data_IF_235500100366
#
_entry.id   IF_235500100366
#
_cell.length_a   1.000
_cell.length_b   1.000
_cell.length_c   1.000
_cell.angle_alpha   90.00
_cell.angle_beta   90.00
_cell.angle_gamma   90.00
#
_symmetry.space_group_name_H-M   'P 1'
#
loop_
_entity.id
_entity.type
_entity.pdbx_description
1 polymer ?
#
# COMPACT_ATOMS: atom_id res chain seq x y z
N UNK A 1 -27.35 16.90 8.48
CA UNK A 1 -28.03 15.65 8.04
C UNK A 1 -27.08 14.59 7.31
N UNK A 2 -26.74 13.77 8.19
CA UNK A 2 -25.83 13.02 7.81
C UNK A 2 -26.29 11.96 6.68
N UNK A 3 -26.16 11.59 5.38
CA UNK A 3 -26.15 10.78 4.63
C UNK A 3 -26.30 9.62 5.11
N UNK A 4 -27.01 8.40 4.00
CA UNK A 4 -26.73 7.16 4.64
C UNK A 4 -25.61 6.34 3.96
N UNK A 5 -24.20 6.20 4.37
CA UNK A 5 -23.20 5.61 3.88
C UNK A 5 -23.33 4.34 2.88
N UNK A 6 -24.58 4.15 2.50
CA UNK A 6 -24.74 3.21 1.24
C UNK A 6 -24.80 3.53 -0.40
N UNK A 7 -24.77 5.00 -0.39
CA UNK A 7 -25.33 5.00 -1.74
C UNK A 7 -24.13 5.47 -2.60
N UNK A 8 -23.04 5.65 -2.56
CA UNK A 8 -22.12 6.07 -2.99
C UNK A 8 -21.21 4.25 -3.63
N UNK A 9 -21.33 3.49 -2.98
CA UNK A 9 -21.10 2.69 -3.76
C UNK A 9 -21.91 1.80 -5.13
N UNK A 10 -22.77 2.11 -5.20
CA UNK A 10 -23.65 1.58 -6.90
C UNK A 10 -23.45 2.58 -8.20
N UNK A 11 -22.51 3.72 -7.43
CA UNK A 11 -22.75 4.68 -8.67
C UNK A 11 -21.04 5.40 -9.29
N UNK A 12 -20.14 4.84 -8.16
CA UNK A 12 -18.89 5.61 -8.38
C UNK A 12 -18.10 5.11 -9.51
N UNK A 13 -17.06 5.90 -10.02
CA UNK A 13 -15.68 4.99 -10.63
C UNK A 13 -15.61 3.41 -10.52
N UNK A 14 -15.40 2.51 -11.42
CA UNK A 14 -14.51 1.58 -10.47
C UNK A 14 -13.91 0.57 -12.04
N UNK A 15 -13.86 0.76 -12.32
CA UNK A 15 -13.39 -0.40 -13.48
C UNK A 15 -11.30 0.43 -14.06
N UNK A 16 -11.66 2.00 -14.31
CA UNK A 16 -10.26 2.69 -13.94
C UNK A 16 -9.10 2.43 -13.32
N UNK A 17 -9.84 2.88 -12.02
CA UNK A 17 -9.00 2.44 -10.03
C UNK A 17 -8.39 0.72 -10.55
N UNK A 18 -8.96 -0.38 -10.92
CA UNK A 18 -8.46 -1.37 -10.59
C UNK A 18 -7.28 -2.03 -10.71
N UNK A 19 -7.01 -3.10 -10.38
CA UNK A 19 -5.95 -3.88 -10.25
C UNK A 19 -4.57 -2.87 -10.04
N UNK A 20 -4.89 -1.21 -9.57
CA UNK A 20 -3.75 -0.97 -8.69
C UNK A 20 -3.80 -1.29 -7.67
N UNK A 21 -4.60 -1.06 -6.72
CA UNK A 21 -4.83 -1.49 -4.93
C UNK A 21 -4.67 -2.69 -4.78
N UNK A 22 -4.18 -3.73 -3.49
CA UNK A 22 -4.56 -4.62 -3.06
C UNK A 22 -4.38 -4.66 -1.86
N UNK A 23 -4.94 -5.93 -1.61
CA UNK A 23 -4.19 -6.45 0.15
C UNK A 23 -2.96 -7.20 0.17
N UNK A 24 -1.94 -7.14 0.78
CA UNK A 24 -0.49 -8.00 1.06
C UNK A 24 -0.57 -9.36 1.26
N UNK A 25 0.20 -9.89 1.20
CA UNK A 25 0.44 -11.71 1.31
C UNK A 25 0.03 -11.74 2.96
N UNK A 26 -0.96 -13.15 2.80
CA UNK A 26 -1.28 -13.34 4.20
C UNK A 26 -0.53 -14.76 4.43
N UNK A 27 1.02 -14.66 5.03
CA UNK A 27 1.04 -15.69 5.67
C UNK A 27 0.10 -16.99 6.26
N UNK A 28 0.06 -16.68 7.05
CA UNK A 28 -0.75 -17.75 7.75
C UNK A 28 -0.18 -18.92 8.25
N UNK A 29 0.97 -18.44 8.85
CA UNK A 29 1.75 -19.63 9.56
C UNK A 29 3.00 -18.99 9.84
N UNK A 30 3.15 -18.87 10.91
CA UNK A 30 4.85 -18.59 11.84
C UNK A 30 5.85 -18.91 11.28
N UNK A 31 5.81 -20.27 10.82
CA UNK A 31 6.59 -21.47 10.83
C UNK A 31 6.90 -20.79 8.87
N UNK A 32 7.25 -20.12 8.33
CA UNK A 32 7.42 -19.66 7.14
C UNK A 32 8.46 -18.30 7.28
N UNK A 33 8.41 -17.76 8.84
CA UNK A 33 9.91 -16.74 9.19
C UNK A 33 11.02 -17.09 9.51
N UNK A 34 11.46 -16.82 8.97
CA UNK A 34 13.18 -16.97 9.63
C UNK A 34 13.86 -15.79 9.83
N UNK A 35 15.13 -15.82 10.83
CA UNK A 35 16.04 -15.02 10.87
C UNK A 35 16.61 -14.61 10.19
N UNK A 36 17.34 -13.41 9.89
CA UNK A 36 18.71 -12.99 9.05
C UNK A 36 19.61 -13.87 9.23
N UNK A 37 20.18 -14.48 10.60
CA UNK A 37 20.96 -15.72 10.98
C UNK A 37 20.74 -17.03 10.28
N UNK A 38 19.64 -17.47 10.31
CA UNK A 38 19.13 -18.63 9.48
C UNK A 38 19.42 -18.36 7.96
N UNK A 39 19.04 -17.11 7.18
CA UNK A 39 19.06 -16.71 5.96
C UNK A 39 20.41 -17.04 5.54
N UNK A 40 21.42 -16.09 6.08
CA UNK A 40 22.79 -15.78 5.40
C UNK A 40 22.97 -17.61 5.93
N UNK A 41 22.96 -18.26 6.61
CA UNK A 41 23.29 -19.92 7.01
C UNK A 41 23.19 -20.38 5.44
N UNK A 42 21.72 -20.39 5.46
CA UNK A 42 21.27 -21.13 4.54
C UNK A 42 21.87 -20.98 3.09
N UNK A 43 21.89 -19.62 2.71
CA UNK A 43 22.80 -18.86 1.54
C UNK A 43 24.20 -19.61 1.64
N UNK A 44 24.69 -19.63 2.72
CA UNK A 44 26.21 -19.93 2.52
C UNK A 44 26.37 -21.93 2.28
N UNK A 45 25.00 -22.29 2.47
CA UNK A 45 24.85 -23.93 2.11
C UNK A 45 24.63 -24.46 0.71
N UNK A 46 23.68 -23.41 0.62
CA UNK A 46 23.37 -23.32 -1.06
C UNK A 46 23.11 -21.71 -1.66
N UNK A 47 23.85 -21.16 -2.12
CA UNK A 47 23.19 -20.30 -2.89
C UNK A 47 22.22 -19.71 -3.48
N UNK A 48 21.94 -21.17 -4.19
CA UNK A 48 20.09 -21.14 -4.61
C UNK A 48 19.05 -21.21 -3.38
N UNK A 49 19.25 -20.62 -2.00
CA UNK A 49 18.28 -20.67 -1.25
C UNK A 49 17.63 -19.63 -1.13
N UNK A 50 18.80 -18.01 -1.84
CA UNK A 50 18.34 -16.63 -2.35
C UNK A 50 17.13 -16.31 -2.87
N UNK A 51 16.75 -17.29 -3.69
CA UNK A 51 16.01 -17.32 -4.95
C UNK A 51 14.66 -17.25 -4.15
N UNK A 52 14.40 -17.86 -2.79
CA UNK A 52 12.89 -18.67 -1.90
C UNK A 52 13.11 -17.32 -0.47
N UNK A 53 14.26 -16.74 -0.65
CA UNK A 53 14.19 -16.16 0.78
C UNK A 53 14.21 -14.81 0.36
N UNK A 54 13.35 -14.11 1.24
CA UNK A 54 12.80 -12.43 0.61
C UNK A 54 12.93 -11.98 2.08
N UNK A 55 13.23 -10.65 2.22
CA UNK A 55 12.94 -9.59 3.22
C UNK A 55 11.13 -9.61 3.56
N UNK A 56 10.74 -9.27 4.43
CA UNK A 56 9.18 -8.83 4.40
C UNK A 56 8.89 -7.46 5.38
N UNK A 57 8.02 -6.83 4.83
CA UNK A 57 7.61 -5.82 5.15
C UNK A 57 6.11 -5.82 5.74
N UNK A 58 5.94 -5.71 6.99
CA UNK A 58 4.41 -5.50 7.59
C UNK A 58 3.78 -4.11 8.35
N UNK A 59 2.79 -3.95 8.52
CA UNK A 59 2.51 -2.75 9.47
C UNK A 59 3.09 -2.11 10.08
N UNK A 60 3.90 -3.20 11.57
CA UNK A 60 4.74 -2.37 12.21
C UNK A 60 5.81 -2.13 11.38
N UNK A 61 6.45 -2.28 10.63
CA UNK A 61 7.86 -1.78 9.79
C UNK A 61 7.38 -0.60 9.10
N UNK A 62 6.06 -0.56 8.58
CA UNK A 62 5.69 0.77 8.02
C UNK A 62 5.48 1.81 8.99
N UNK A 63 5.28 1.52 10.56
CA UNK A 63 5.34 2.39 11.11
C UNK A 63 6.36 2.77 11.67
N UNK A 64 7.67 2.57 11.84
CA UNK A 64 8.84 1.93 12.20
C UNK A 64 10.04 1.60 11.90
N UNK A 65 10.23 2.08 10.41
CA UNK A 65 10.93 1.99 8.97
C UNK A 65 12.26 1.58 9.68
N UNK A 66 12.97 1.91 10.74
CA UNK A 66 14.38 1.25 11.45
C UNK A 66 14.34 -0.06 12.14
N UNK A 67 13.19 -0.76 12.40
CA UNK A 67 13.48 -2.12 12.91
C UNK A 67 13.89 -3.06 11.61
N UNK A 68 14.37 -3.58 11.87
CA UNK A 68 15.04 -5.12 11.35
C UNK A 68 14.00 -5.79 10.43
N UNK A 69 13.63 -5.71 9.34
CA UNK A 69 12.63 -6.74 8.48
C UNK A 69 13.09 -8.17 9.23
N UNK A 70 11.99 -9.03 9.16
CA UNK A 70 12.04 -10.47 9.17
C UNK A 70 11.92 -10.63 7.72
N UNK A 71 12.19 -12.00 7.70
CA UNK A 71 12.43 -12.50 6.53
C UNK A 71 11.73 -13.77 6.14
N UNK A 72 11.14 -13.89 4.73
CA UNK A 72 10.18 -15.52 4.75
C UNK A 72 10.42 -16.17 4.20
N UNK A 73 10.37 -18.06 3.86
CA UNK A 73 10.41 -18.23 3.03
C UNK A 73 9.22 -18.39 2.15
N UNK A 74 9.49 -18.08 0.85
CA UNK A 74 8.62 -17.62 -0.57
C UNK A 74 8.54 -18.54 -1.20
N UNK A 75 7.85 -19.93 -1.57
CA UNK A 75 8.33 -20.73 -2.67
C UNK A 75 7.18 -20.27 -3.82
N UNK A 76 6.70 -19.16 -3.47
CA UNK A 76 5.97 -18.37 -4.73
C UNK A 76 4.75 -19.49 -5.20
N UNK A 77 4.59 -19.44 -6.53
CA UNK A 77 3.73 -20.10 -6.66
C UNK A 77 4.44 -22.08 -7.88
N UNK A 78 5.44 -22.25 -6.87
CA UNK A 78 6.03 -23.39 -7.37
C UNK A 78 5.57 -24.68 -6.28
N UNK A 79 5.19 -25.42 -7.30
CA UNK A 79 4.87 -27.11 -6.91
C UNK A 79 5.69 -27.81 -6.17
N UNK A 80 5.23 -28.31 -5.19
CA UNK A 80 5.68 -29.18 -3.73
C UNK A 80 7.51 -29.92 -4.43
N UNK A 81 7.45 -30.30 -5.88
CA UNK A 81 8.31 -30.66 -6.31
C UNK A 81 9.95 -29.40 -6.65
N UNK A 82 9.10 -28.66 -7.29
CA UNK A 82 9.90 -26.85 -7.41
C UNK A 82 10.81 -26.97 -5.67
N UNK A 83 9.85 -26.94 -4.73
CA UNK A 83 10.20 -26.30 -3.85
C UNK A 83 11.17 -27.09 -2.76
N UNK A 84 11.05 -28.77 -3.33
CA UNK A 84 12.11 -29.46 -2.20
C UNK A 84 13.20 -29.54 -2.89
N UNK A 85 13.45 -28.58 -4.07
CA UNK A 85 15.32 -28.68 -4.40
C UNK A 85 15.56 -27.12 -3.83
N UNK A 86 14.88 -26.57 -2.55
CA UNK A 86 15.74 -25.62 -1.80
C UNK A 86 15.61 -26.45 -0.29
N UNK A 87 16.23 -27.30 -0.45
CA UNK A 87 16.50 -28.38 0.91
C UNK A 87 15.98 -27.90 2.38
N UNK A 88 16.67 -26.67 3.13
CA UNK A 88 16.96 -26.16 4.31
C UNK A 88 15.35 -25.28 4.38
N UNK A 89 15.01 -24.58 3.44
CA UNK A 89 13.81 -23.68 3.60
C UNK A 89 12.90 -24.75 3.67
N UNK A 90 12.64 -25.48 2.76
CA UNK A 90 11.85 -26.72 2.52
C UNK A 90 11.40 -27.26 3.82
N UNK A 91 12.82 -27.52 4.22
CA UNK A 91 12.58 -28.65 5.85
C UNK A 91 11.65 -28.05 6.72
N UNK A 92 12.45 -26.53 6.87
CA UNK A 92 11.56 -25.64 7.94
C UNK A 92 10.10 -25.63 7.72
N UNK A 93 9.89 -25.42 6.09
CA UNK A 93 8.41 -25.25 6.01
C UNK A 93 7.67 -26.90 6.97
N UNK A 94 8.33 -27.70 6.64
CA UNK A 94 7.59 -29.14 6.66
C UNK A 94 7.25 -28.97 8.16
N UNK A 95 8.57 -29.08 8.71
CA UNK A 95 8.28 -29.10 10.46
C UNK A 95 7.33 -28.08 10.57
N UNK A 96 7.47 -26.64 10.36
CA UNK A 96 7.08 -25.77 11.41
C UNK A 96 5.48 -25.49 11.01
N UNK A 97 5.11 -25.71 9.65
CA UNK A 97 3.72 -25.50 9.08
C UNK A 97 3.03 -26.74 8.34
N UNK A 98 3.70 -27.66 8.18
CA UNK A 98 2.48 -28.57 7.47
C UNK A 98 1.79 -29.44 8.85
N UNK A 99 2.27 -29.56 9.61
CA UNK A 99 1.36 -30.25 10.91
C UNK A 99 0.18 -29.06 11.50
N UNK A 100 0.21 -27.73 11.29
CA UNK A 100 -0.76 -26.86 11.70
C UNK A 100 -1.60 -27.23 10.39
N UNK A 101 -1.06 -27.22 8.79
CA UNK A 101 -2.18 -26.66 7.51
C UNK A 101 -2.96 -28.68 7.86
N UNK A 102 -2.51 -29.60 8.68
CA UNK A 102 -2.94 -30.65 8.30
C UNK A 102 -3.95 -30.72 9.16
N UNK A 103 -4.54 -30.19 10.07
CA UNK A 103 -5.41 -29.62 10.57
C UNK A 103 -6.71 -28.12 10.27
N UNK A 104 -5.96 -27.94 8.89
CA UNK A 104 -6.91 -26.63 8.55
C UNK A 104 -8.11 -27.21 7.89
N UNK A 105 -9.53 -26.66 8.21
CA UNK A 105 -10.68 -26.79 7.61
C UNK A 105 -10.95 -26.50 5.80
N UNK A 106 -9.33 -25.67 5.65
CA UNK A 106 -9.53 -25.29 4.38
C UNK A 106 -8.50 -26.19 3.34
N UNK A 107 -9.22 -27.15 2.34
CA UNK A 107 -8.43 -28.31 1.85
C UNK A 107 -7.32 -27.86 0.83
N UNK A 108 -7.58 -26.53 -0.10
CA UNK A 108 -6.46 -25.65 -0.28
C UNK A 108 -5.55 -25.69 0.42
N UNK A 109 -5.63 -25.06 1.72
CA UNK A 109 -4.39 -24.60 2.56
C UNK A 109 -4.14 -25.99 2.73
N UNK A 110 -4.71 -27.17 2.94
CA UNK A 110 -3.32 -28.42 3.07
C UNK A 110 -2.75 -29.02 1.76
N UNK A 111 -3.64 -29.13 1.22
CA UNK A 111 -3.20 -29.31 0.05
C UNK A 111 -1.59 -28.69 -0.89
N UNK A 112 -1.95 -27.07 -0.43
CA UNK A 112 -0.17 -26.77 -1.17
C UNK A 112 0.17 -25.60 0.66
N UNK A 113 -0.11 -27.13 1.67
CA UNK A 113 0.34 -26.75 2.60
C UNK A 113 2.37 -25.28 2.94
N UNK A 114 2.84 -25.90 1.60
CA UNK A 114 4.34 -25.27 1.30
C UNK A 114 4.29 -23.81 1.25
N UNK A 115 3.02 -23.24 0.94
CA UNK A 115 2.38 -21.47 -0.34
C UNK A 115 2.37 -20.96 1.39
N UNK A 116 1.99 -19.87 1.10
CA UNK A 116 1.50 -18.82 2.17
C UNK A 116 -0.25 -19.21 1.84
N UNK A 117 -0.98 -18.80 2.91
CA UNK A 117 -2.86 -19.03 3.20
C UNK A 117 -2.98 -18.12 1.80
N UNK A 118 -2.61 -16.92 1.79
CA UNK A 118 -2.93 -15.90 1.15
C UNK A 118 -1.72 -15.26 -0.25
N UNK A 119 -1.81 -15.87 -1.45
CA UNK A 119 -0.80 -15.73 -1.80
C UNK A 119 -0.10 -14.84 -2.57
N UNK A 120 -1.45 -13.70 -3.25
CA UNK A 120 -1.36 -12.63 -3.85
C UNK A 120 -1.11 -12.68 -5.07
N UNK A 121 -1.47 -13.86 -6.08
CA UNK A 121 -1.08 -13.04 -7.44
C UNK A 121 -0.75 -11.92 -8.07
N UNK A 122 -1.93 -11.73 -8.56
CA UNK A 122 -2.33 -10.61 -8.85
C UNK A 122 -1.86 -9.30 -8.31
N UNK A 123 -1.61 -9.25 -7.27
CA UNK A 123 -0.08 -8.10 -6.41
C UNK A 123 0.85 -8.61 -6.77
N UNK A 124 1.48 -9.61 -7.12
CA UNK A 124 2.98 -9.43 -7.24
C UNK A 124 3.24 -9.28 -8.79
N UNK A 125 2.14 -10.02 -9.32
CA UNK A 125 2.18 -9.72 -10.48
C UNK A 125 2.37 -8.04 -11.00
N UNK A 126 1.11 -7.45 -10.13
CA UNK A 126 1.06 -5.67 -10.90
C UNK A 126 2.74 -5.20 -10.03
N UNK A 127 3.01 -5.67 -9.12
CA UNK A 127 4.80 -4.76 -8.61
C UNK A 127 5.70 -5.36 -8.90
N UNK A 128 5.85 -6.24 -10.13
CA UNK A 128 7.05 -7.26 -10.69
C UNK A 128 7.88 -6.74 -10.96
N UNK A 129 7.22 -5.13 -11.99
CA UNK A 129 7.75 -4.18 -12.72
C UNK A 129 8.53 -3.12 -12.43
N UNK A 130 7.77 -2.67 -11.52
CA UNK A 130 8.26 -1.40 -10.57
C UNK A 130 9.42 -1.09 -10.12
N UNK A 131 9.89 -0.40 -9.52
CA UNK A 131 11.13 0.07 -8.72
C UNK A 131 10.98 -0.04 -7.19
N UNK A 132 9.61 0.64 -6.80
CA UNK A 132 8.90 0.35 -5.74
C UNK A 132 7.36 0.16 -5.72
N UNK A 133 6.69 0.06 -4.55
CA UNK A 133 5.49 0.10 -4.61
C UNK A 133 4.93 1.14 -3.43
N UNK A 134 3.80 1.45 -3.29
CA UNK A 134 3.22 2.58 -1.97
C UNK A 134 2.78 1.22 -0.83
N UNK A 135 2.91 1.49 0.33
CA UNK A 135 2.02 0.62 1.45
C UNK A 135 1.54 1.58 2.12
N UNK A 136 0.38 0.92 2.93
CA UNK A 136 0.50 1.70 3.82
C UNK A 136 -0.63 0.70 5.07
N UNK A 137 -0.42 0.77 6.40
CA UNK A 137 -1.05 -0.44 7.07
C UNK A 137 -2.29 -0.41 6.89
N UNK A 138 -2.91 -1.41 6.88
CA UNK A 138 -4.72 -1.90 6.78
C UNK A 138 -5.82 -1.07 7.84
N UNK A 139 -4.84 -0.74 8.69
CA UNK A 139 -5.64 0.16 9.81
C UNK A 139 -4.13 0.88 10.62
N UNK A 140 -4.93 2.82 10.52
CA UNK A 140 -4.07 3.52 10.88
C UNK A 140 -4.93 4.57 11.15
N UNK A 141 -3.36 5.21 11.72
CA UNK A 141 -4.25 6.51 12.34
C UNK A 141 -4.25 7.89 11.78
N UNK A 142 -2.82 7.39 10.95
CA UNK A 142 -2.99 8.87 9.70
C UNK A 142 -2.74 8.02 8.31
N UNK A 143 -3.68 8.71 7.19
CA UNK A 143 -3.55 8.07 5.98
C UNK A 143 -2.10 8.21 5.72
N UNK A 144 -1.18 7.80 5.71
CA UNK A 144 0.14 7.82 4.98
C UNK A 144 0.91 6.94 4.56
N UNK A 145 0.91 6.83 3.16
CA UNK A 145 1.44 5.63 1.89
C UNK A 145 3.43 6.37 2.36
N UNK A 146 3.72 5.23 2.21
CA UNK A 146 5.07 4.78 1.93
C UNK A 146 5.92 4.34 0.79
N UNK A 147 6.65 4.40 0.05
CA UNK A 147 7.46 3.92 -0.90
C UNK A 147 8.45 2.66 -0.12
N UNK A 148 8.02 1.59 -0.85
CA UNK A 148 8.92 -0.12 -0.53
C UNK A 148 9.49 -0.09 -1.44
N UNK A 149 10.58 -0.93 -1.43
CA UNK A 149 11.23 -1.26 -2.59
C UNK A 149 11.26 -2.93 -2.54
N UNK A 150 10.30 -2.99 -4.67
CA UNK A 150 10.23 -4.14 -4.74
C UNK A 150 10.80 -5.23 -4.21
N UNK A 151 11.91 -5.32 -3.87
CA UNK A 151 12.41 -6.60 -3.31
C UNK A 151 12.06 -7.38 -1.99
N UNK A 152 11.41 -5.97 -1.47
CA UNK A 152 10.70 -6.39 -0.40
C UNK A 152 9.44 -7.16 -0.28
N UNK A 153 9.17 -8.17 0.41
CA UNK A 153 7.69 -8.35 0.30
C UNK A 153 6.63 -7.70 1.24
N UNK A 154 5.60 -7.30 0.66
CA UNK A 154 4.45 -7.25 1.62
C UNK A 154 3.67 -8.19 2.38
N UNK A 155 3.95 -8.59 3.33
CA UNK A 155 3.05 -9.44 3.91
C UNK A 155 2.20 -8.77 4.98
N UNK A 156 1.41 -9.58 5.61
CA UNK A 156 0.19 -9.24 6.56
C UNK A 156 -0.29 -7.77 7.19
N UNK A 157 -1.45 -7.58 6.94
CA UNK A 157 -2.23 -6.10 7.39
C UNK A 157 -1.70 -4.94 6.65
N UNK A 158 -0.89 -5.33 5.67
CA UNK A 158 -0.35 -3.82 4.68
C UNK A 158 -1.85 -4.01 2.97
N UNK A 159 -2.02 -2.68 2.66
CA UNK A 159 -2.64 -2.48 1.63
C UNK A 159 -1.20 -1.39 0.43
N UNK A 160 -1.40 -2.45 -0.81
CA UNK A 160 -0.33 -2.11 -1.09
C UNK A 160 -0.81 -1.36 -2.65
N UNK A 161 -0.38 -0.54 -3.20
CA UNK A 161 -0.42 0.24 -4.23
C UNK A 161 0.39 -0.20 -5.28
N UNK A 162 -0.18 -0.44 -6.64
CA UNK A 162 1.18 -0.93 -7.84
C UNK A 162 1.67 0.07 -8.85
N UNK A 163 2.33 1.44 -8.14
CA UNK A 163 2.64 2.50 -8.43
C UNK A 163 4.13 3.11 -8.34
N UNK A 164 5.00 3.14 -8.73
CA UNK A 164 6.05 3.77 -8.50
C UNK A 164 6.15 5.58 -8.79
N UNK A 165 5.30 6.34 -9.36
CA UNK A 165 4.88 7.06 -9.56
C UNK A 165 4.78 8.26 -7.96
N UNK A 166 5.39 9.27 -7.96
CA UNK A 166 5.82 10.23 -6.98
C UNK A 166 4.55 11.29 -6.84
N UNK A 167 4.27 11.09 -8.39
CA UNK A 167 2.99 11.62 -8.89
C UNK A 167 1.37 11.75 -7.53
N UNK A 168 1.56 9.89 -7.79
CA UNK A 168 0.51 9.25 -7.56
C UNK A 168 0.90 9.27 -5.81
N UNK A 169 2.19 8.70 -4.93
CA UNK A 169 2.08 9.27 -3.94
C UNK A 169 2.03 10.79 -3.47
N UNK A 170 2.20 11.59 -3.80
CA UNK A 170 1.30 12.61 -3.79
C UNK A 170 0.46 12.89 -3.40
N UNK A 171 -0.57 12.26 -4.44
CA UNK A 171 -2.25 12.66 -4.61
C UNK A 171 -2.90 11.44 -3.24
N UNK A 172 -2.08 10.60 -2.89
CA UNK A 172 -2.68 9.82 -1.87
C UNK A 172 -2.06 10.46 -0.22
N UNK A 173 -0.95 11.08 -0.41
CA UNK A 173 -0.95 11.93 0.60
C UNK A 173 -1.32 12.96 0.51
N UNK A 174 -1.66 13.47 0.03
CA UNK A 174 -2.59 14.73 -0.03
C UNK A 174 -4.22 14.73 0.90
N UNK A 175 -4.45 16.13 1.62
CA UNK A 175 -5.86 16.48 2.33
C UNK A 175 -7.08 15.96 1.64
N UNK A 176 -6.54 15.93 -0.02
CA UNK A 176 -8.03 15.37 -1.13
C UNK A 176 -8.48 14.00 -0.05
N UNK A 177 -7.32 13.17 -0.89
CA UNK A 177 -7.16 11.34 -0.45
C UNK A 177 -7.82 11.25 0.80
N UNK A 178 -7.11 12.16 1.90
CA UNK A 178 -7.78 12.01 2.96
C UNK A 178 -9.13 12.00 3.63
N UNK A 179 -9.44 13.22 2.90
CA UNK A 179 -10.95 13.14 3.04
C UNK A 179 -11.82 12.32 2.37
N UNK A 180 -11.61 12.16 1.42
CA UNK A 180 -12.46 10.93 0.65
C UNK A 180 -12.17 9.39 1.54
N UNK A 181 -10.96 8.94 1.76
CA UNK A 181 -10.70 8.14 2.56
C UNK A 181 -12.01 8.10 4.30
N UNK A 182 -11.91 8.97 4.84
CA UNK A 182 -12.55 9.36 6.32
C UNK A 182 -13.80 9.33 5.77
N UNK A 183 -14.07 9.77 4.70
CA UNK A 183 -16.01 9.38 4.40
C UNK A 183 -16.20 8.24 3.76
N UNK A 184 -15.36 7.60 2.82
CA UNK A 184 -15.53 6.08 2.42
C UNK A 184 -15.24 4.67 3.51
N UNK A 185 -14.34 5.14 4.33
CA UNK A 185 -14.14 3.94 5.32
C UNK A 185 -14.74 3.60 6.67
N UNK A 186 -14.90 2.62 7.38
CA UNK A 186 -15.16 2.56 9.12
C UNK A 186 -14.09 3.08 9.53
N UNK A 187 -14.76 3.46 10.78
CA UNK A 187 -13.47 3.71 11.77
C UNK A 187 -12.89 2.56 12.55
N UNK A 188 -12.10 2.46 13.30
CA UNK A 188 -12.24 1.51 14.95
C UNK A 188 -11.48 2.37 15.60
N UNK A 189 -12.00 3.23 16.88
CA UNK A 189 -11.87 3.98 17.55
C UNK A 189 -11.25 5.57 16.93
N UNK A 190 -10.12 5.80 16.59
CA UNK A 190 -9.33 7.07 16.39
C UNK A 190 -8.81 6.39 14.91
N UNK A 191 -8.60 5.62 14.74
CA UNK A 191 -7.86 5.11 13.35
C UNK A 191 -9.09 4.72 12.27
N UNK A 192 -8.43 4.51 11.10
CA UNK A 192 -8.89 4.47 9.88
C UNK A 192 -8.89 2.70 9.48
N UNK A 193 -9.63 1.93 9.01
CA UNK A 193 -9.46 0.91 7.82
C UNK A 193 -9.62 1.14 6.48
N UNK A 194 -8.22 1.09 6.20
CA UNK A 194 -8.03 1.45 4.27
C UNK A 194 -8.42 0.25 4.07
N UNK A 195 -9.16 0.44 2.82
CA UNK A 195 -9.55 -1.34 1.89
C UNK A 195 -9.89 -0.75 0.70
N UNK A 196 -9.37 -1.80 -0.30
CA UNK A 196 -9.05 -1.13 -2.02
C UNK A 196 -9.94 -0.63 -2.53
N UNK A 197 -11.42 -1.59 -2.55
CA UNK A 197 -12.45 -1.62 -3.09
C UNK A 197 -13.24 -0.25 -2.48
N UNK A 198 -13.42 0.22 -1.36
CA UNK A 198 -13.51 1.58 -1.66
C UNK A 198 -12.98 2.77 -0.75
N UNK A 199 -11.80 2.68 -0.13
CA UNK A 199 -11.20 4.11 -0.57
C UNK A 199 -10.38 4.06 -1.20
N UNK A 200 -9.87 3.23 -2.71
CA UNK A 200 -8.86 3.16 -3.50
C UNK A 200 -9.99 3.20 -5.12
N UNK A 201 -10.60 2.35 -5.03
CA UNK A 201 -11.44 1.80 -6.54
C UNK A 201 -12.25 3.07 -6.82
N UNK A 202 -12.61 3.69 -6.19
CA UNK A 202 -13.69 4.69 -6.12
C UNK A 202 -13.17 6.04 -5.92
N UNK A 203 -11.72 6.15 -5.29
CA UNK A 203 -11.61 7.31 -6.03
C UNK A 203 -11.22 8.23 -6.96
N UNK A 204 -11.30 9.37 -7.54
CA UNK A 204 -11.65 10.00 -8.39
C UNK A 204 -10.01 10.79 -8.67
N UNK A 205 -9.33 10.66 -9.61
CA UNK A 205 -7.65 11.15 -9.99
C UNK A 205 -8.20 12.35 -10.64
N UNK A 206 -7.45 13.30 -10.44
CA UNK A 206 -6.96 14.06 -11.73
C UNK A 206 -7.47 14.15 -12.43
N UNK A 207 -8.16 14.85 -13.86
CA UNK A 207 -8.38 14.68 -15.11
C UNK A 207 -7.84 15.19 -16.11
N UNK A 208 -7.08 16.59 -15.81
CA UNK A 208 -6.81 17.69 -16.57
C UNK A 208 -5.26 18.47 -15.79
N UNK A 209 -4.86 17.78 -14.97
CA UNK A 209 -3.39 18.34 -14.59
C UNK A 209 -2.47 18.96 -15.78
N UNK A 210 -1.74 20.19 -15.36
CA UNK A 210 -1.06 20.24 -16.56
C UNK A 210 0.70 19.51 -16.04
N UNK A 211 0.95 19.07 -17.56
CA UNK A 211 2.74 19.10 -17.03
C UNK A 211 3.48 19.37 -15.81
N UNK A 212 3.55 20.53 -16.26
CA UNK A 212 3.85 21.04 -14.82
C UNK A 212 4.07 20.66 -13.49
N UNK A 213 2.69 20.86 -13.51
CA UNK A 213 2.00 20.62 -11.88
C UNK A 213 2.37 19.04 -11.35
N UNK A 214 2.14 18.53 -12.53
CA UNK A 214 2.67 16.77 -12.32
C UNK A 214 3.97 16.74 -11.64
N UNK A 215 4.85 17.48 -12.17
CA UNK A 215 6.18 17.82 -12.06
C UNK A 215 6.24 18.22 -10.52
N UNK A 216 5.57 18.92 -10.27
CA UNK A 216 5.60 19.47 -9.03
C UNK A 216 5.34 18.88 -7.53
N UNK A 217 4.01 18.13 -8.15
CA UNK A 217 3.51 17.01 -7.12
C UNK A 217 4.46 16.06 -6.76
N UNK A 218 5.25 15.22 -7.89
CA UNK A 218 5.83 14.65 -7.82
C UNK A 218 7.20 14.56 -7.07
N UNK A 219 7.84 15.95 -7.22
CA UNK A 219 9.01 16.79 -6.56
C UNK A 219 8.41 16.78 -5.09
N UNK A 220 7.50 17.44 -4.54
CA UNK A 220 6.82 17.56 -3.37
C UNK A 220 6.59 16.62 -2.48
N UNK A 221 6.21 15.20 -3.15
CA UNK A 221 5.51 14.08 -2.54
C UNK A 221 7.30 13.43 -2.00
N UNK A 222 8.38 13.68 -2.91
CA UNK A 222 9.73 12.91 -2.89
C UNK A 222 10.45 14.03 -1.61
N UNK A 223 10.06 15.01 -1.46
CA UNK A 223 10.38 15.97 -0.24
C UNK A 223 10.10 15.83 1.06
N UNK A 224 8.66 15.92 0.56
CA UNK A 224 7.74 15.18 2.30
C UNK A 224 8.09 13.86 2.63
N UNK A 225 8.50 12.77 1.50
CA UNK A 225 8.81 11.30 2.04
C UNK A 225 10.12 11.22 2.98
N UNK A 226 11.24 12.41 2.48
CA UNK A 226 12.51 12.02 2.54
C UNK A 226 12.78 12.71 3.89
N UNK A 227 11.74 14.03 3.95
CA UNK A 227 12.09 14.63 5.37
C UNK A 227 11.38 14.06 5.95
N UNK A 228 10.42 13.66 6.22
CA UNK A 228 9.79 12.33 7.02
C UNK A 228 10.55 11.15 7.20
N UNK A 229 11.12 10.31 6.20
CA UNK A 229 12.18 9.35 6.80
C UNK A 229 13.38 9.93 7.74
N UNK A 230 13.94 10.82 7.47
CA UNK A 230 15.23 11.33 8.07
C UNK A 230 14.74 11.54 9.78
N UNK A 231 13.23 12.53 10.02
CA UNK A 231 12.77 12.43 11.11
C UNK A 231 12.17 11.31 11.79
N UNK A 232 12.06 10.33 11.43
CA UNK A 232 11.86 9.53 11.92
C UNK A 232 12.89 8.38 12.19
N UNK A 233 14.08 8.62 11.87
CA UNK A 233 15.50 7.85 12.06
C UNK A 233 15.86 8.64 12.92
N UNK A 234 16.21 10.01 12.98
CA UNK A 234 17.13 10.78 13.38
C UNK A 234 16.25 10.59 15.15
N UNK A 235 15.10 10.98 15.42
CA UNK A 235 14.10 10.89 16.27
C UNK A 235 14.35 9.51 17.05
N UNK A 236 13.79 8.68 16.27
CA UNK A 236 13.64 7.10 16.14
C UNK A 236 12.38 7.47 16.99
N UNK A 237 11.36 7.67 16.20
CA UNK A 237 9.89 7.98 16.58
C UNK A 237 8.85 7.30 15.13
N UNK A 238 8.43 6.67 15.61
CA UNK A 238 7.16 5.64 14.95
C UNK A 238 6.32 7.23 13.85
N UNK A 239 6.02 6.73 12.93
CA UNK A 239 5.20 8.00 12.21
C UNK A 239 4.16 8.37 12.91
N UNK A 240 3.59 7.49 13.94
CA UNK A 240 2.37 8.26 14.70
C UNK A 240 2.92 9.26 15.60
N UNK A 241 3.87 8.98 16.06
CA UNK A 241 4.18 10.14 17.10
C UNK A 241 4.73 11.35 16.46
N UNK A 242 5.42 11.05 15.19
CA UNK A 242 5.69 11.67 14.19
C UNK A 242 4.83 13.08 14.15
N UNK A 243 3.89 12.42 13.86
CA UNK A 243 2.64 13.21 13.43
C UNK A 243 1.71 13.57 13.96
N UNK A 244 1.43 12.63 15.75
CA UNK A 244 0.86 13.72 16.63
C UNK A 244 1.73 14.98 17.00
N UNK A 245 2.90 14.84 16.84
CA UNK A 245 3.63 16.43 17.03
C UNK A 245 3.67 17.47 16.27
N UNK A 246 3.62 17.03 14.88
CA UNK A 246 4.18 17.79 14.16
C UNK A 246 3.51 18.67 12.71
N UNK A 247 2.17 17.49 12.83
CA UNK A 247 1.15 17.44 11.57
C UNK A 247 0.32 19.21 11.40
N UNK A 248 0.40 18.84 12.84
CA UNK A 248 -1.02 20.33 12.89
C UNK A 248 -0.59 21.56 13.86
N UNK A 249 1.28 21.50 13.62
CA UNK A 249 1.63 22.36 13.91
C UNK A 249 2.70 23.50 13.09
N UNK A 250 2.15 24.40 12.96
CA UNK A 250 2.11 25.75 11.88
C UNK A 250 3.55 26.08 11.63
N UNK A 251 4.23 26.05 12.55
CA UNK A 251 5.91 26.18 12.71
C UNK A 251 6.62 25.28 12.39
N UNK A 252 6.23 23.71 12.15
CA UNK A 252 6.98 22.82 11.42
C UNK A 252 7.17 22.68 10.37
N UNK A 253 8.19 21.98 9.98
CA UNK A 253 8.54 21.76 8.32
C UNK A 253 7.50 21.01 7.77
N UNK A 254 7.08 19.68 8.63
CA UNK A 254 6.33 18.74 8.37
C UNK A 254 4.93 18.88 7.83
N UNK A 255 4.28 20.38 8.44
CA UNK A 255 2.97 20.48 8.03
C UNK A 255 3.20 21.80 6.77
N UNK A 256 4.14 22.30 6.80
CA UNK A 256 4.87 23.46 5.15
C UNK A 256 4.51 22.37 4.43
N UNK A 257 5.44 21.46 4.52
CA UNK A 257 5.42 20.57 3.03
C UNK A 257 4.08 19.69 2.83
N UNK A 258 3.10 19.27 3.78
CA UNK A 258 1.82 18.59 3.57
C UNK A 258 0.90 20.36 3.05
N UNK A 259 1.02 21.43 4.06
CA UNK A 259 0.30 22.39 2.96
C UNK A 259 0.86 22.76 1.64
N UNK A 260 2.38 22.66 1.56
CA UNK A 260 2.74 22.85 0.03
C UNK A 260 2.03 21.90 -1.07
N UNK A 261 1.74 20.33 -0.58
CA UNK A 261 1.64 19.61 -1.67
C UNK A 261 -0.18 19.47 -1.55
N UNK A 262 -0.64 19.68 -0.47
CA UNK A 262 -2.15 20.25 -0.47
C UNK A 262 -2.74 20.80 -1.15
N UNK A 263 -1.52 22.28 -1.32
CA UNK A 263 -2.09 23.11 -2.13
C UNK A 263 -2.00 23.03 -3.93
N UNK A 264 -1.01 22.20 -4.71
CA UNK A 264 -0.41 21.80 -6.05
C UNK A 264 -1.53 20.79 -6.44
N UNK A 265 -1.95 19.52 -5.21
CA UNK A 265 -2.84 18.81 -5.31
C UNK A 265 -4.42 19.51 -5.56
N UNK A 266 -4.88 20.39 -4.76
CA UNK A 266 -6.11 20.87 -4.86
C UNK A 266 -6.03 21.77 -6.29
N UNK A 267 -4.87 22.53 -6.70
CA UNK A 267 -4.97 22.90 -8.19
C UNK A 267 -5.05 22.07 -9.39
N UNK A 268 -4.53 20.66 -9.37
CA UNK A 268 -4.56 19.57 -10.52
C UNK A 268 -6.26 19.23 -10.18
N UNK A 269 -7.23 19.23 -9.01
CA UNK A 269 -8.46 19.36 -9.12
C UNK A 269 -8.72 20.49 -9.62
N UNK A 270 -8.31 21.76 -9.95
CA UNK A 270 -9.23 22.81 -10.11
C UNK A 270 -9.85 23.24 -9.11
N UNK A 271 -9.74 22.91 -7.35
CA UNK A 271 -10.60 23.06 -6.93
C UNK A 271 -9.73 24.46 -5.85
N UNK A 272 -11.18 25.57 -5.75
CA UNK A 272 -11.21 26.66 -5.27
C UNK A 272 -10.99 26.37 -3.81
N UNK A 273 -10.17 26.99 -2.88
CA UNK A 273 -10.09 27.31 -1.02
C UNK A 273 -11.24 26.59 -0.38
N UNK A 274 -12.42 28.02 -0.87
CA UNK A 274 -13.47 27.98 0.07
C UNK A 274 -14.84 27.03 -0.79
N UNK A 275 -14.19 26.08 -1.57
CA UNK A 275 -15.14 25.06 -1.99
C UNK A 275 -14.81 23.80 -1.03
N UNK A 276 -16.80 23.22 -0.86
CA UNK A 276 -16.52 21.62 -0.09
C UNK A 276 -15.74 20.76 -1.03
N UNK A 277 -14.63 20.20 -0.72
CA UNK A 277 -13.96 19.22 -1.25
C UNK A 277 -14.35 17.82 -1.50
N UNK A 278 -15.26 17.65 -0.26
CA UNK A 278 -15.60 16.38 -0.72
C UNK A 278 -17.33 16.29 -1.35
N UNK A 279 -17.79 17.37 -1.34
CA UNK A 279 -18.54 17.22 -2.63
C UNK A 279 -18.57 17.54 -3.45
N UNK A 280 -17.27 18.60 -3.99
CA UNK A 280 -16.59 18.40 -5.36
C UNK A 280 -15.72 17.07 -5.83
N UNK A 281 -15.69 15.99 -4.75
CA UNK A 281 -14.77 14.89 -5.43
C UNK A 281 -16.36 13.91 -5.49
N UNK A 282 -17.51 14.22 -5.10
CA UNK A 282 -18.38 13.18 -5.15
C UNK A 282 -19.13 13.16 -6.48
N UNK A 283 -19.44 15.09 -6.92
CA UNK A 283 -19.67 15.71 -8.37
C UNK A 283 -19.28 14.25 -9.61
N UNK A 284 -17.21 15.13 -9.12
CA UNK A 284 -16.71 14.57 -10.08
C UNK A 284 -16.02 12.87 -10.21
N UNK A 285 -16.76 11.96 -9.15
CA UNK A 285 -16.67 10.84 -9.22
C UNK A 285 -17.91 10.34 -9.62
N UNK A 286 -19.01 11.06 -9.78
CA UNK A 286 -20.51 10.63 -10.34
C UNK A 286 -20.32 11.06 -11.95
N UNK A 287 -19.59 12.23 -12.09
CA UNK A 287 -19.05 12.80 -13.61
C UNK A 287 -18.85 11.69 -13.95
N UNK A 288 -17.47 11.13 -13.71
CA UNK A 288 -16.27 9.80 -14.23
C UNK A 288 -17.14 8.43 -14.19
N UNK A 289 -17.92 8.24 -13.02
CA UNK A 289 -18.82 6.99 -13.92
C UNK A 289 -19.69 6.65 -14.85
N UNK A 290 -20.22 8.10 -15.10
CA UNK A 290 -21.04 7.93 -16.29
C UNK A 290 -20.11 8.36 -17.44
N UNK A 291 -19.25 8.95 -17.64
CA UNK A 291 -17.90 8.32 -19.05
C UNK A 291 -17.77 7.20 -18.75
N UNK A 292 -17.13 6.54 -17.95
CA UNK A 292 -17.00 4.73 -17.76
C UNK A 292 -18.14 4.03 -18.50
N UNK A 293 -19.36 4.45 -18.13
CA UNK A 293 -20.26 3.58 -18.58
C UNK A 293 -20.66 4.00 -20.04
N UNK A 294 -20.04 5.35 -20.68
CA UNK A 294 -20.21 5.59 -22.13
C UNK A 294 -18.89 5.03 -22.79
N UNK A 295 -17.77 4.46 -22.14
CA UNK A 295 -17.16 4.23 -22.48
C UNK A 295 -15.73 5.18 -23.27
N UNK A 296 -16.03 6.55 -22.56
CA UNK A 296 -15.21 7.60 -22.48
C UNK A 296 -14.05 7.53 -21.84
N UNK A 297 -12.73 7.88 -22.10
CA UNK A 297 -11.41 7.81 -21.34
C UNK A 297 -11.59 8.54 -19.94
N UNK A 298 -11.16 7.98 -18.83
CA UNK A 298 -11.19 8.77 -18.09
C UNK A 298 -9.42 8.33 -17.33
N UNK A 299 -9.20 9.13 -17.02
CA UNK A 299 -7.87 9.35 -15.83
C UNK A 299 -7.62 8.62 -15.10
N UNK A 300 -6.65 7.64 -14.42
CA UNK A 300 -6.76 7.10 -13.52
C UNK A 300 -5.44 6.81 -12.30
N UNK A 301 -5.25 6.25 -11.81
CA UNK A 301 -3.95 6.02 -11.15
C UNK A 301 -2.69 6.12 -11.76
N UNK A 302 -2.62 7.44 -12.35
CA UNK A 302 -1.31 7.75 -13.48
C UNK A 302 -1.13 8.75 -14.10
N UNK A 303 -0.47 9.21 -13.94
CA UNK A 303 0.21 10.68 -14.52
C UNK A 303 -0.31 10.29 -16.43
N UNK A 304 -0.71 11.45 -16.71
CA UNK A 304 -1.30 11.89 -17.76
C UNK A 304 0.00 11.72 -18.86
N UNK A 305 0.88 12.14 -18.28
CA UNK A 305 1.96 12.53 -18.96
C UNK A 305 3.08 11.15 -18.89
N UNK A 306 2.95 9.89 -18.87
CA UNK A 306 3.91 8.97 -18.98
C UNK A 306 4.07 7.94 -20.15
#
# INVERSE_FOLDING_TARGET
MREPKGWIRSLSIKYVNKNFSFESCGLRGKGFIVTKKQVDQWILEDPKNQEVLKPMIDGKNLIYPWEELDWVIDFQGMNIEEATNYQSPFERVRIAVKPERDKNRRDSRKKHWWRFGEYAPKMRQAISKLSCYFAIPKIAKYIVFSPVDVSILPCEANMVIASDDFYILGILNSRIHRLWVKAQSSTLEDRTRYTPNTCFETFPFPQKPSQELVEKIRQTAGELHEYRSQQMEKKQWGITKLYNQFFNEPSSQLYQLHQKLDKLVMEAYHFQADEDILEKLLTLNLELAEKEKRGETVIGPWSPYS
#
